data_IF_838671283779
#
_entry.id   IF_838671283779
#
_cell.length_a   1.000
_cell.length_b   1.000
_cell.length_c   1.000
_cell.angle_alpha   90.00
_cell.angle_beta   90.00
_cell.angle_gamma   90.00
#
_symmetry.space_group_name_H-M   'P 1'
#
loop_
_entity.id
_entity.type
_entity.pdbx_description
1 polymer ?
#
# COMPACT_ATOMS: atom_id res chain seq x y z
N UNK A 1 -7.46 10.33 27.84
CA UNK A 1 -7.72 11.48 28.24
C UNK A 1 -7.34 12.72 27.77
N UNK A 2 -6.10 13.23 28.11
CA UNK A 2 -5.51 14.45 27.04
C UNK A 2 -4.96 14.01 26.05
N UNK A 3 -5.22 12.96 25.12
CA UNK A 3 -4.84 12.56 24.13
C UNK A 3 -5.73 12.42 23.14
N UNK A 4 -7.07 11.83 23.55
CA UNK A 4 -8.81 11.69 23.12
C UNK A 4 -9.53 12.93 23.17
N UNK A 5 -9.56 14.04 24.27
CA UNK A 5 -9.99 15.24 24.73
C UNK A 5 -9.33 16.35 25.38
N UNK A 6 -8.49 16.59 23.91
CA UNK A 6 -7.28 17.49 24.97
C UNK A 6 -8.28 18.97 25.36
N UNK A 7 -8.94 19.50 24.92
CA UNK A 7 -9.73 20.58 25.08
C UNK A 7 -10.02 20.73 26.72
N UNK A 8 -11.15 19.28 26.83
CA UNK A 8 -11.50 19.58 28.27
C UNK A 8 -10.74 18.83 28.91
N UNK A 9 -9.42 18.30 28.78
CA UNK A 9 -7.98 18.28 29.44
C UNK A 9 -7.63 19.26 30.14
N UNK A 10 -7.20 19.95 28.73
CA UNK A 10 -6.55 21.65 29.16
C UNK A 10 -7.53 22.72 29.71
N UNK A 11 -8.71 22.76 29.29
CA UNK A 11 -9.65 23.40 30.05
C UNK A 11 -10.03 23.37 31.19
N UNK A 12 -8.88 21.73 31.78
CA UNK A 12 -9.96 21.32 33.41
C UNK A 12 -8.41 21.98 34.20
N UNK A 13 -6.91 21.83 33.62
CA UNK A 13 -6.15 22.01 34.00
C UNK A 13 -5.83 23.72 34.23
N UNK A 14 -6.03 24.47 33.03
CA UNK A 14 -6.10 26.07 32.99
C UNK A 14 -7.00 26.64 34.03
N UNK A 15 -7.82 26.03 33.98
CA UNK A 15 -8.85 26.34 35.00
C UNK A 15 -8.87 26.13 36.69
N UNK A 16 -8.10 25.00 36.81
CA UNK A 16 -7.51 24.88 38.13
C UNK A 16 -6.11 25.43 38.46
N UNK A 17 -5.73 25.87 37.48
CA UNK A 17 -4.22 26.43 37.95
C UNK A 17 -4.85 28.16 37.91
N UNK A 18 -5.15 28.75 37.36
CA UNK A 18 -6.70 30.04 37.18
C UNK A 18 -6.26 30.14 38.87
N UNK A 19 -7.04 29.14 38.91
CA UNK A 19 -8.31 29.46 40.80
C UNK A 19 -6.98 28.88 41.76
N UNK A 20 -5.73 28.31 41.40
CA UNK A 20 -4.66 28.82 42.33
C UNK A 20 -4.13 30.13 42.54
N UNK A 21 -3.75 30.30 41.59
CA UNK A 21 -3.38 32.07 40.89
C UNK A 21 -4.24 32.65 42.04
N UNK A 22 -5.92 33.01 41.56
CA UNK A 22 -6.45 33.54 42.37
C UNK A 22 -6.57 33.65 43.95
N UNK A 23 -6.48 32.68 44.52
CA UNK A 23 -6.33 32.28 46.04
C UNK A 23 -5.21 32.61 46.30
N UNK A 24 -3.95 32.48 45.35
CA UNK A 24 -2.67 33.58 46.01
C UNK A 24 -2.76 34.85 46.31
N UNK A 25 -3.63 36.11 45.14
CA UNK A 25 -3.79 37.02 45.03
C UNK A 25 -4.97 37.08 46.09
N UNK A 26 -5.52 36.81 46.47
CA UNK A 26 -6.56 36.85 47.64
C UNK A 26 -5.81 36.98 48.95
N UNK A 27 -4.79 35.89 49.22
CA UNK A 27 -4.05 35.77 50.50
C UNK A 27 -2.80 36.67 50.75
N UNK A 28 -2.39 37.34 49.51
CA UNK A 28 -0.98 37.84 49.39
C UNK A 28 -1.26 39.59 49.48
N UNK A 29 -2.35 39.73 48.07
CA UNK A 29 -2.15 41.00 47.51
C UNK A 29 -3.50 42.38 47.96
N UNK A 30 -4.09 41.42 48.89
CA UNK A 30 -5.50 42.22 49.52
C UNK A 30 -5.80 42.18 50.92
N UNK A 31 -6.35 42.91 51.28
CA UNK A 31 -6.60 43.46 52.80
C UNK A 31 -7.46 42.22 53.47
N UNK A 32 -7.32 41.67 54.40
CA UNK A 32 -7.99 40.81 55.31
C UNK A 32 -9.56 41.53 55.46
N UNK A 33 -10.73 40.78 54.99
CA UNK A 33 -11.74 41.61 55.63
C UNK A 33 -12.76 42.10 53.82
N UNK A 34 -11.65 42.46 53.02
CA UNK A 34 -12.06 43.39 51.55
C UNK A 34 -12.87 42.63 50.56
N UNK A 35 -14.01 43.51 50.02
CA UNK A 35 -14.54 43.32 49.47
C UNK A 35 -13.90 42.49 47.90
N UNK A 36 -12.78 43.14 47.71
CA UNK A 36 -12.03 42.48 46.37
C UNK A 36 -11.55 40.64 46.95
N UNK A 37 -11.05 40.67 48.45
CA UNK A 37 -10.85 39.49 48.70
C UNK A 37 -11.94 38.49 48.33
N UNK A 38 -12.99 38.93 49.03
CA UNK A 38 -14.44 37.69 49.00
C UNK A 38 -14.56 37.88 47.76
N UNK A 39 -14.36 38.50 46.52
CA UNK A 39 -14.55 38.31 45.34
C UNK A 39 -13.74 37.20 44.62
N UNK A 40 -12.31 37.73 44.91
CA UNK A 40 -11.60 36.75 44.14
C UNK A 40 -11.43 34.79 45.02
N UNK A 41 -11.92 35.04 46.07
CA UNK A 41 -12.13 33.65 46.89
C UNK A 41 -13.42 32.84 45.86
N UNK A 42 -14.65 33.73 45.73
CA UNK A 42 -15.79 33.46 45.46
C UNK A 42 -15.23 33.28 43.60
N UNK A 43 -14.72 33.87 43.12
CA UNK A 43 -14.34 33.32 41.70
C UNK A 43 -13.31 32.41 41.51
N UNK A 44 -12.28 32.37 42.74
CA UNK A 44 -11.58 31.03 42.75
C UNK A 44 -11.93 29.89 43.02
N UNK A 45 -13.44 29.78 43.81
CA UNK A 45 -14.06 28.90 44.24
C UNK A 45 -14.72 27.97 43.04
N UNK A 46 -15.42 29.11 42.33
CA UNK A 46 -16.16 28.74 41.03
C UNK A 46 -15.32 27.83 40.25
N UNK A 47 -13.63 28.61 40.03
CA UNK A 47 -13.20 28.22 38.94
C UNK A 47 -13.00 26.62 39.41
N UNK A 48 -12.06 26.11 40.88
CA UNK A 48 -12.27 24.82 41.16
C UNK A 48 -13.29 23.87 41.22
N UNK A 49 -14.73 24.30 41.24
CA UNK A 49 -15.96 23.74 40.45
C UNK A 49 -15.47 23.83 39.41
N UNK A 50 -15.41 24.69 38.11
CA UNK A 50 -15.57 24.35 36.80
C UNK A 50 -14.34 23.18 36.28
N UNK A 51 -12.78 23.50 36.95
CA UNK A 51 -12.32 22.00 36.46
C UNK A 51 -12.74 21.11 36.95
N UNK A 52 -13.05 20.88 38.33
CA UNK A 52 -13.90 18.97 38.53
C UNK A 52 -15.11 19.29 37.70
N UNK A 53 -16.16 20.09 36.73
CA UNK A 53 -16.93 19.39 35.91
C UNK A 53 -15.98 18.95 34.74
N UNK A 54 -15.64 19.94 34.36
CA UNK A 54 -14.70 19.46 33.01
C UNK A 54 -13.66 17.83 33.37
N UNK A 55 -13.43 17.81 34.26
CA UNK A 55 -12.77 16.38 34.27
C UNK A 55 -13.27 15.42 34.92
N UNK A 56 -14.06 15.55 35.57
CA UNK A 56 -15.44 14.18 35.15
C UNK A 56 -15.75 14.06 34.01
N UNK A 57 -16.34 15.08 33.03
CA UNK A 57 -16.81 15.21 31.68
C UNK A 57 -15.42 14.07 31.14
N UNK A 58 -14.49 14.60 31.00
CA UNK A 58 -13.20 14.11 30.27
C UNK A 58 -13.18 12.83 31.26
N UNK A 59 -13.49 12.19 32.07
CA UNK A 59 -13.51 11.12 32.46
C UNK A 59 -14.72 10.15 31.88
N UNK A 60 -15.27 10.58 31.63
CA UNK A 60 -16.99 9.94 31.83
C UNK A 60 -16.32 10.05 30.13
N UNK A 61 -16.21 10.84 29.43
CA UNK A 61 -15.96 10.53 28.25
C UNK A 61 -14.95 9.35 27.57
N UNK A 62 -13.81 9.65 28.83
CA UNK A 62 -12.30 8.38 28.05
C UNK A 62 -12.91 7.05 28.30
N UNK A 63 -14.02 6.98 29.04
CA UNK A 63 -14.33 5.37 29.45
C UNK A 63 -15.14 4.71 28.19
N UNK A 64 -15.95 5.90 27.94
CA UNK A 64 -16.23 5.42 26.51
C UNK A 64 -15.87 5.45 25.21
N UNK A 65 -14.16 5.70 25.54
CA UNK A 65 -13.15 5.61 23.95
C UNK A 65 -12.89 4.24 24.06
N UNK A 66 -13.14 3.86 22.90
CA UNK A 66 -13.25 2.24 22.85
C UNK A 66 -11.06 2.44 22.28
N UNK A 67 -10.49 1.20 22.52
CA UNK A 67 -9.31 1.43 22.39
C UNK A 67 -9.44 0.95 21.08
N UNK A 68 -8.56 1.81 20.04
CA UNK A 68 -8.61 1.09 18.71
C UNK A 68 -7.80 0.27 18.27
N UNK A 69 -8.18 -0.90 17.53
CA UNK A 69 -7.51 -1.79 17.76
C UNK A 69 -6.33 -1.79 16.48
N UNK A 70 -5.12 -2.37 16.26
CA UNK A 70 -4.23 -2.00 15.85
C UNK A 70 -3.73 -3.32 14.60
N UNK A 71 -3.13 -2.85 13.18
CA UNK A 71 -2.91 -3.38 12.55
C UNK A 71 -1.60 -3.15 11.81
N UNK A 72 -1.06 -4.31 11.72
CA UNK A 72 -0.14 -4.52 10.71
C UNK A 72 -0.14 -5.28 9.88
N UNK A 73 0.28 -4.83 8.57
CA UNK A 73 0.75 -5.68 6.95
C UNK A 73 2.21 -5.72 6.92
N UNK A 74 2.49 -7.19 6.59
CA UNK A 74 3.89 -8.01 6.41
C UNK A 74 3.85 -8.50 5.00
N UNK A 75 4.95 -7.86 4.07
CA UNK A 75 5.05 -8.68 3.15
C UNK A 75 5.82 -9.85 2.92
N UNK A 76 5.36 -10.72 2.58
CA UNK A 76 5.96 -12.31 2.45
C UNK A 76 6.22 -12.39 0.97
N UNK A 77 7.68 -13.92 0.69
CA UNK A 77 7.47 -14.55 -0.10
C UNK A 77 6.52 -14.88 -1.34
N UNK A 78 7.20 -14.72 -2.38
CA UNK A 78 5.70 -15.26 -3.30
C UNK A 78 3.90 -14.96 -2.98
N UNK A 79 4.31 -13.53 -3.12
CA UNK A 79 3.29 -12.62 -3.71
C UNK A 79 1.82 -12.78 -2.40
N UNK A 80 2.30 -13.03 -1.32
CA UNK A 80 1.35 -13.13 0.21
C UNK A 80 1.66 -11.74 1.03
N UNK A 81 0.80 -11.64 1.26
CA UNK A 81 1.01 -10.67 2.41
C UNK A 81 -0.08 -11.11 3.79
N UNK A 82 0.89 -11.05 4.58
CA UNK A 82 1.12 -11.22 6.54
C UNK A 82 -0.08 -10.20 6.88
N UNK A 83 -1.33 -9.72 7.31
CA UNK A 83 -1.90 -9.36 7.68
C UNK A 83 -2.27 -9.66 9.04
N UNK A 84 -1.79 -9.07 10.07
CA UNK A 84 -1.96 -9.21 11.39
C UNK A 84 -2.49 -8.12 12.10
N UNK A 85 -3.58 -8.11 12.88
CA UNK A 85 -4.96 -7.46 13.70
C UNK A 85 -4.86 -7.97 15.27
N UNK A 86 -4.78 -6.84 16.04
CA UNK A 86 -4.66 -7.16 17.42
C UNK A 86 -5.61 -5.84 18.10
N UNK A 87 -6.50 -6.56 19.26
CA UNK A 87 -7.45 -5.85 19.82
C UNK A 87 -7.64 -6.31 21.22
N UNK A 88 -7.97 -5.26 22.06
CA UNK A 88 -8.03 -5.56 23.74
C UNK A 88 -9.01 -4.69 24.26
N UNK A 89 -9.80 -5.32 25.07
CA UNK A 89 -10.73 -4.63 26.27
C UNK A 89 -11.95 -4.36 25.38
N UNK A 90 -12.17 -5.51 24.52
CA UNK A 90 -13.64 -5.38 23.64
C UNK A 90 -14.95 -6.01 23.97
N UNK A 91 -15.99 -5.53 24.05
CA UNK A 91 -16.92 -6.45 24.68
C UNK A 91 -17.34 -7.45 23.94
N UNK A 92 -18.23 -8.50 24.33
CA UNK A 92 -18.61 -10.15 23.37
C UNK A 92 -19.25 -9.57 22.21
N UNK A 93 -19.93 -8.06 22.09
CA UNK A 93 -21.04 -7.87 21.20
C UNK A 93 -20.28 -6.66 19.91
N UNK A 94 -18.62 -6.40 20.21
CA UNK A 94 -18.05 -5.88 19.57
C UNK A 94 -17.17 -6.55 18.35
N UNK A 95 -16.81 -6.38 17.31
CA UNK A 95 -16.22 -6.66 16.07
C UNK A 95 -15.59 -5.62 15.29
N UNK A 96 -14.05 -6.04 15.57
CA UNK A 96 -13.04 -5.42 14.63
C UNK A 96 -13.50 -5.71 12.78
N UNK A 97 -13.69 -4.99 12.21
CA UNK A 97 -14.46 -4.93 10.79
C UNK A 97 -12.07 -4.86 10.23
N UNK A 98 -12.41 -5.35 9.42
CA UNK A 98 -10.78 -5.53 9.00
C UNK A 98 -11.14 -5.61 6.77
N UNK A 99 -10.50 -4.66 6.67
CA UNK A 99 -10.07 -4.56 5.34
C UNK A 99 -8.99 -4.25 4.75
N UNK A 100 -8.64 -5.01 3.30
CA UNK A 100 -7.38 -4.91 2.89
C UNK A 100 -7.61 -4.76 0.88
N UNK A 101 -7.03 -3.72 0.77
CA UNK A 101 -7.41 -2.96 -0.73
C UNK A 101 -6.33 -2.46 -1.36
N UNK A 102 -6.18 -2.47 -2.15
CA UNK A 102 -5.87 -1.99 -3.49
C UNK A 102 -5.33 -0.70 -3.47
N UNK A 103 -4.32 0.22 -3.59
CA UNK A 103 -3.93 1.69 -3.75
C UNK A 103 -3.73 1.64 -4.73
N UNK A 104 -4.40 2.96 -5.17
CA UNK A 104 -4.58 3.29 -6.68
C UNK A 104 -3.54 4.98 -6.58
N UNK A 105 -3.26 5.51 -7.41
CA UNK A 105 -2.83 6.82 -7.21
C UNK A 105 -3.94 7.66 -8.52
N UNK A 106 -4.65 8.54 -7.77
CA UNK A 106 -5.63 8.89 -8.37
C UNK A 106 -5.37 11.02 -8.25
N UNK A 107 -6.38 11.57 -9.11
CA UNK A 107 -5.77 13.02 -9.20
C UNK A 107 -7.54 13.40 -8.12
N UNK A 108 -7.30 13.94 -6.76
CA UNK A 108 -8.36 14.47 -6.12
C UNK A 108 -8.56 15.46 -7.08
N UNK A 109 -9.78 16.12 -6.44
CA UNK A 109 -10.44 17.00 -6.68
C UNK A 109 -9.78 18.80 -7.01
N UNK A 110 -8.50 18.88 -6.14
CA UNK A 110 -7.42 19.65 -6.29
C UNK A 110 -6.26 19.32 -7.20
N UNK A 111 -6.46 18.15 -8.03
CA UNK A 111 -5.57 17.81 -8.73
C UNK A 111 -4.29 17.33 -8.19
N UNK A 112 -3.92 17.09 -7.14
CA UNK A 112 -3.36 16.60 -6.67
C UNK A 112 -3.41 14.96 -6.22
N UNK A 113 -2.61 14.47 -7.04
CA UNK A 113 -1.92 12.64 -6.75
C UNK A 113 -2.51 12.10 -5.26
N UNK A 114 -3.57 11.18 -5.40
CA UNK A 114 -3.78 11.22 -3.42
C UNK A 114 -3.98 9.80 -3.64
N UNK A 115 -3.98 9.27 -2.89
CA UNK A 115 -4.13 7.67 -2.63
C UNK A 115 -5.52 7.17 -2.21
N UNK A 116 -5.96 6.56 -3.42
CA UNK A 116 -7.17 6.15 -3.14
C UNK A 116 -7.41 4.47 -3.14
N UNK A 117 -8.52 4.29 -2.15
CA UNK A 117 -9.45 2.94 -2.63
C UNK A 117 -9.37 2.09 -3.76
N UNK A 118 -8.58 0.81 -4.04
CA UNK A 118 -9.21 0.38 -5.10
C UNK A 118 -10.31 -0.67 -4.83
N UNK A 119 -9.66 -1.91 -5.75
CA UNK A 119 -10.66 -3.03 -5.37
C UNK A 119 -10.01 -3.78 -4.04
N UNK A 120 -11.13 -4.44 -2.96
CA UNK A 120 -10.95 -4.51 -1.94
C UNK A 120 -10.39 -6.62 -2.03
N UNK A 121 -9.75 -6.53 -1.30
CA UNK A 121 -8.84 -7.43 -1.40
C UNK A 121 -8.98 -8.83 -0.85
N UNK A 122 -9.31 -8.66 0.52
CA UNK A 122 -9.90 -8.70 2.01
C UNK A 122 -10.89 -8.01 2.80
N UNK A 123 -11.80 -8.74 3.00
CA UNK A 123 -12.87 -8.16 4.33
C UNK A 123 -13.16 -9.50 5.32
N UNK A 124 -13.07 -9.04 6.90
CA UNK A 124 -12.96 -9.78 7.65
C UNK A 124 -14.04 -9.42 8.99
N UNK A 125 -15.01 -9.95 9.63
CA UNK A 125 -15.71 -9.02 10.64
C UNK A 125 -15.16 -10.30 11.96
N UNK A 126 -14.27 -9.89 12.95
CA UNK A 126 -13.19 -10.49 13.95
C UNK A 126 -14.38 -9.97 15.15
N UNK A 127 -15.16 -11.38 15.77
CA UNK A 127 -15.44 -11.25 17.08
C UNK A 127 -14.25 -11.28 18.33
N UNK A 128 -14.13 -11.17 19.94
CA UNK A 128 -13.39 -11.14 20.65
C UNK A 128 -13.28 -13.04 21.06
N UNK A 129 -12.60 -13.19 22.02
CA UNK A 129 -12.51 -14.43 22.51
C UNK A 129 -13.15 -14.21 23.95
N UNK A 130 -12.73 -14.68 24.89
CA UNK A 130 -13.60 -14.93 26.28
C UNK A 130 -12.93 -13.93 26.75
N UNK A 131 -11.46 -13.40 26.70
CA UNK A 131 -11.06 -12.83 28.03
C UNK A 131 -11.05 -11.07 26.98
N UNK A 132 -12.04 -10.92 25.89
CA UNK A 132 -12.63 -9.54 25.14
C UNK A 132 -11.23 -9.33 24.67
N UNK A 133 -10.19 -10.22 24.04
CA UNK A 133 -8.98 -9.59 22.65
C UNK A 133 -9.46 -10.27 21.52
N UNK A 134 -8.64 -10.02 20.35
CA UNK A 134 -8.25 -10.16 19.29
C UNK A 134 -6.86 -10.34 18.90
N UNK A 135 -6.37 -11.74 18.51
CA UNK A 135 -4.89 -12.06 17.76
C UNK A 135 -5.70 -12.82 16.34
N UNK A 136 -5.43 -11.85 15.27
CA UNK A 136 -5.41 -12.20 14.30
C UNK A 136 -4.48 -12.23 12.97
N UNK A 137 -4.23 -13.55 12.76
CA UNK A 137 -2.79 -13.22 11.60
C UNK A 137 -3.97 -14.24 10.45
N UNK A 138 -3.71 -13.79 9.18
CA UNK A 138 -3.85 -14.48 7.79
C UNK A 138 -2.76 -13.97 6.93
N UNK A 139 -2.96 -15.01 6.13
CA UNK A 139 -1.61 -14.41 4.60
C UNK A 139 -2.67 -14.18 3.68
N UNK A 140 -2.65 -13.32 2.57
CA UNK A 140 -3.35 -13.12 2.05
C UNK A 140 -3.01 -13.29 0.36
N UNK A 141 -2.82 -14.28 -0.58
CA UNK A 141 -2.49 -13.44 -1.83
C UNK A 141 -3.09 -12.55 -2.20
N UNK A 142 -1.83 -11.88 -3.25
CA UNK A 142 -2.29 -10.72 -4.05
C UNK A 142 -2.53 -11.07 -5.48
N UNK A 143 -3.54 -10.01 -6.17
CA UNK A 143 -3.68 -10.76 -7.29
C UNK A 143 -2.34 -10.04 -8.35
N UNK A 144 -2.21 -10.25 -9.26
CA UNK A 144 -1.99 -9.19 -10.43
C UNK A 144 -2.37 -8.20 -11.05
N UNK A 145 -1.65 -7.16 -11.38
CA UNK A 145 -2.49 -6.06 -11.55
C UNK A 145 -1.80 -4.81 -11.56
N UNK A 146 -2.58 -3.45 -11.25
CA UNK A 146 -1.09 -2.23 -11.58
C UNK A 146 -1.79 -1.40 -10.38
N UNK A 147 -1.00 -2.01 -8.91
CA UNK A 147 -0.79 -1.24 -8.11
C UNK A 147 0.64 -0.96 -7.38
N UNK A 148 0.93 -0.08 -6.43
CA UNK A 148 2.11 -0.19 -5.99
C UNK A 148 2.24 -0.45 -4.36
N UNK A 149 1.39 -0.40 -4.18
CA UNK A 149 0.92 -0.06 -2.48
C UNK A 149 -0.16 -0.58 -2.33
N UNK A 150 -0.22 -1.33 -1.20
CA UNK A 150 -1.97 -2.01 -0.33
C UNK A 150 -2.07 -0.80 0.94
N UNK A 151 -3.15 -0.71 1.58
CA UNK A 151 -3.94 -0.77 2.51
C UNK A 151 -4.37 -1.00 3.20
N UNK A 152 -4.42 -1.66 4.85
CA UNK A 152 -4.93 -1.72 5.22
C UNK A 152 -5.61 -1.45 6.19
N UNK A 153 -6.96 -1.52 6.89
CA UNK A 153 -7.57 -0.83 7.38
C UNK A 153 -8.08 -1.71 8.47
N UNK A 154 -8.36 -1.24 10.22
CA UNK A 154 -9.22 -2.29 11.20
C UNK A 154 -10.00 -0.89 12.13
N UNK A 155 -11.09 -1.59 12.59
CA UNK A 155 -11.95 -0.27 13.03
C UNK A 155 -13.33 -1.19 13.75
N UNK A 156 -13.46 -0.64 15.09
CA UNK A 156 -14.82 -1.05 15.88
C UNK A 156 -15.48 0.21 15.52
N UNK A 157 -17.19 -0.68 15.47
CA UNK A 157 -18.12 0.97 15.35
C UNK A 157 -18.07 1.35 13.46
N UNK A 158 -17.86 2.70 13.54
CA UNK A 158 -18.17 3.31 12.39
C UNK A 158 -16.18 3.47 11.36
N UNK A 159 -16.87 3.53 10.14
CA UNK A 159 -15.87 3.15 9.34
C UNK A 159 -15.06 4.40 9.64
N UNK A 160 -13.52 4.50 9.23
CA UNK A 160 -12.33 5.76 9.42
C UNK A 160 -12.50 6.64 8.47
N UNK A 161 -12.98 7.98 8.35
CA UNK A 161 -13.07 8.74 7.08
C UNK A 161 -11.33 9.02 7.09
N UNK A 162 -10.74 9.00 5.84
CA UNK A 162 -9.68 9.13 5.27
C UNK A 162 -7.87 7.78 6.12
N UNK A 163 -8.11 7.11 5.82
CA UNK A 163 -7.29 6.10 6.37
C UNK A 163 -5.26 6.19 5.50
N UNK A 164 -5.81 6.88 4.46
CA UNK A 164 -4.15 6.83 3.73
C UNK A 164 -3.97 8.14 3.48
N UNK A 165 -4.22 8.90 3.92
CA UNK A 165 -4.00 10.71 3.57
C UNK A 165 -2.93 11.14 4.29
N UNK A 166 -2.11 10.40 5.23
CA UNK A 166 -1.70 10.84 6.69
C UNK A 166 -0.50 10.25 7.01
N UNK A 167 -0.25 9.23 6.39
CA UNK A 167 0.90 7.86 6.80
C UNK A 167 0.12 6.85 7.66
N UNK A 168 1.15 6.08 8.64
CA UNK A 168 0.23 5.17 9.19
C UNK A 168 -0.26 5.61 10.18
N UNK A 169 -1.29 5.09 11.04
CA UNK A 169 -1.82 4.50 12.39
C UNK A 169 -1.66 3.64 12.94
N UNK A 170 -2.47 3.34 14.02
CA UNK A 170 -2.88 2.15 14.97
C UNK A 170 -3.96 1.32 13.64
N UNK A 171 -4.88 2.10 13.58
CA UNK A 171 -6.22 1.53 12.40
C UNK A 171 -6.19 1.76 11.16
N UNK A 172 -4.93 1.96 10.71
CA UNK A 172 -4.80 2.38 8.84
C UNK A 172 -2.99 2.19 8.73
N UNK A 173 -2.70 1.53 8.07
CA UNK A 173 -1.58 0.95 7.67
C UNK A 173 -1.13 0.81 6.23
N UNK A 174 -0.66 1.40 5.69
CA UNK A 174 0.08 1.42 4.36
C UNK A 174 1.53 1.18 3.53
N UNK A 175 1.51 -0.07 2.70
CA UNK A 175 2.61 -0.46 2.84
C UNK A 175 2.95 -0.17 1.36
N UNK A 176 4.02 -0.14 1.06
CA UNK A 176 4.27 -0.42 -0.25
C UNK A 176 5.34 -2.09 -0.42
N UNK A 177 4.50 -2.35 -1.74
CA UNK A 177 5.06 -4.11 -2.07
C UNK A 177 5.68 -4.05 -3.34
N UNK A 178 7.26 -4.27 -3.50
CA UNK A 178 7.80 -4.00 -4.42
C UNK A 178 7.83 -5.21 -5.44
N UNK A 179 7.04 -5.14 -5.64
CA UNK A 179 6.62 -5.77 -6.74
C UNK A 179 7.81 -6.57 -8.11
N UNK A 180 8.34 -7.81 -8.44
CA UNK A 180 9.59 -8.10 -9.22
C UNK A 180 8.72 -7.50 -10.14
N UNK A 181 9.47 -6.70 -11.17
CA UNK A 181 8.64 -6.10 -12.45
C UNK A 181 7.49 -7.17 -13.60
N UNK A 182 5.93 -6.70 -13.28
CA UNK A 182 5.55 -7.30 -14.72
C UNK A 182 5.41 -6.82 -15.92
N UNK A 183 7.26 -6.29 -16.37
CA UNK A 183 7.59 -6.32 -17.16
C UNK A 183 8.19 -7.09 -18.06
N UNK A 184 7.95 -7.53 -19.53
CA UNK A 184 9.02 -8.48 -20.33
C UNK A 184 10.58 -8.23 -20.27
N UNK A 185 11.12 -8.95 -19.95
CA UNK A 185 12.77 -8.72 -19.79
C UNK A 185 13.64 -9.50 -21.21
N UNK A 186 14.07 -9.18 -21.68
CA UNK A 186 14.20 -9.47 -23.05
C UNK A 186 16.18 -9.74 -22.89
N UNK A 187 16.69 -10.87 -22.52
CA UNK A 187 17.75 -11.18 -23.15
C UNK A 187 18.45 -12.07 -23.96
N UNK A 188 19.21 -11.80 -24.74
CA UNK A 188 19.68 -12.15 -26.55
C UNK A 188 21.11 -12.33 -26.98
N UNK A 189 21.13 -13.61 -26.57
CA UNK A 189 22.98 -14.09 -27.43
C UNK A 189 23.53 -14.40 -27.78
N UNK A 190 24.60 -14.27 -28.58
CA UNK A 190 24.77 -15.63 -29.98
C UNK A 190 25.34 -16.92 -28.99
N UNK A 191 25.22 -18.26 -29.12
CA UNK A 191 25.70 -19.34 -29.39
C UNK A 191 26.62 -19.45 -30.68
N UNK A 192 28.32 -19.47 -30.48
CA UNK A 192 28.85 -19.38 -32.14
C UNK A 192 29.62 -20.55 -32.21
N UNK A 193 29.77 -21.87 -31.37
CA UNK A 193 30.58 -22.82 -31.30
C UNK A 193 29.49 -24.02 -31.89
N UNK A 194 28.85 -23.75 -33.39
CA UNK A 194 28.07 -24.34 -34.04
C UNK A 194 28.07 -24.29 -35.18
N UNK A 195 27.77 -25.26 -36.33
CA UNK A 195 27.92 -25.27 -37.87
C UNK A 195 26.67 -23.54 -38.38
N UNK A 196 25.91 -23.80 -37.41
CA UNK A 196 25.15 -22.06 -37.95
C UNK A 196 24.64 -21.24 -37.03
N UNK A 197 24.66 -20.25 -36.87
CA UNK A 197 24.60 -19.51 -35.63
C UNK A 197 23.46 -19.34 -35.21
N UNK A 198 23.39 -19.67 -34.18
CA UNK A 198 22.07 -19.59 -33.03
C UNK A 198 21.96 -18.49 -32.30
N UNK A 199 21.00 -17.99 -32.02
CA UNK A 199 20.55 -16.81 -31.19
C UNK A 199 19.88 -17.89 -30.58
N UNK A 200 20.09 -17.58 -28.81
CA UNK A 200 19.61 -17.74 -27.23
C UNK A 200 18.57 -16.48 -26.99
N UNK A 201 17.73 -17.08 -26.97
CA UNK A 201 16.50 -15.84 -26.43
C UNK A 201 15.78 -15.80 -25.03
N UNK A 202 16.15 -15.43 -23.84
CA UNK A 202 16.18 -15.63 -22.70
C UNK A 202 15.00 -14.36 -22.36
N UNK A 203 13.87 -15.03 -22.13
CA UNK A 203 12.75 -14.16 -21.76
C UNK A 203 11.82 -14.35 -20.49
N UNK A 204 12.06 -13.28 -19.70
CA UNK A 204 11.71 -13.40 -18.18
C UNK A 204 10.20 -12.46 -17.94
N UNK A 205 9.17 -12.97 -17.28
CA UNK A 205 8.54 -12.03 -16.66
C UNK A 205 7.46 -12.45 -15.77
N UNK A 206 7.37 -11.52 -14.86
CA UNK A 206 6.65 -11.96 -13.24
C UNK A 206 5.30 -11.56 -13.02
N UNK A 207 4.46 -11.81 -12.55
CA UNK A 207 3.39 -10.54 -12.00
C UNK A 207 2.14 -10.73 -13.04
N UNK A 208 2.13 -11.44 -13.78
CA UNK A 208 1.58 -11.19 -15.12
C UNK A 208 -0.45 -11.73 -14.76
N UNK A 209 -1.10 -10.72 -15.63
CA UNK A 209 -2.58 -10.98 -14.58
C UNK A 209 -2.77 -12.25 -15.40
N UNK A 210 -3.54 -12.99 -14.54
CA UNK A 210 -4.06 -14.13 -15.17
C UNK A 210 -5.33 -14.66 -15.24
N UNK A 211 -6.21 -13.28 -15.49
CA UNK A 211 -7.50 -13.18 -16.18
C UNK A 211 -7.54 -11.33 -16.65
N UNK A 212 -8.18 -11.34 -17.83
CA UNK A 212 -7.79 -12.60 -18.95
C UNK A 212 -6.36 -13.14 -19.33
N UNK A 213 -6.51 -14.15 -19.19
CA UNK A 213 -5.38 -14.74 -19.32
C UNK A 213 -4.31 -14.23 -20.40
N UNK A 214 -3.16 -13.19 -20.38
CA UNK A 214 -2.22 -12.39 -21.15
C UNK A 214 -1.67 -13.29 -21.83
N UNK A 215 -1.77 -13.80 -22.97
CA UNK A 215 -0.37 -14.57 -24.08
C UNK A 215 0.78 -14.00 -24.13
N UNK A 216 2.17 -13.51 -24.32
CA UNK A 216 2.82 -13.12 -24.55
C UNK A 216 3.45 -13.19 -26.54
N UNK A 217 3.29 -12.72 -27.01
CA UNK A 217 4.06 -13.23 -28.34
C UNK A 217 5.63 -12.91 -29.02
N UNK A 218 5.87 -13.59 -28.86
CA UNK A 218 7.79 -13.54 -29.14
C UNK A 218 7.44 -13.18 -30.61
N UNK A 219 8.27 -12.72 -31.17
CA UNK A 219 8.65 -13.06 -32.72
C UNK A 219 10.41 -11.94 -32.72
N UNK A 220 11.27 -13.07 -33.77
CA UNK A 220 12.49 -13.17 -34.23
C UNK A 220 12.35 -12.66 -35.48
N UNK A 221 13.24 -11.60 -36.05
CA UNK A 221 13.23 -11.14 -37.67
C UNK A 221 14.43 -11.26 -37.69
N UNK A 222 14.70 -11.69 -38.67
CA UNK A 222 16.22 -11.64 -39.84
C UNK A 222 15.96 -10.52 -40.61
N UNK A 223 17.16 -9.40 -40.47
CA UNK A 223 16.86 -7.96 -41.74
C UNK A 223 18.16 -8.45 -42.56
N UNK A 224 17.57 -8.39 -43.63
CA UNK A 224 18.92 -8.81 -44.70
C UNK A 224 19.64 -7.17 -45.00
N UNK A 225 20.49 -7.25 -45.81
CA UNK A 225 21.53 -6.28 -45.98
C UNK A 225 21.07 -5.30 -46.70
N UNK A 226 19.81 -5.36 -47.71
CA UNK A 226 18.69 -4.62 -48.24
C UNK A 226 17.68 -4.33 -47.23
N UNK A 227 17.85 -4.51 -46.17
CA UNK A 227 17.09 -4.04 -45.12
C UNK A 227 15.45 -4.61 -45.26
N UNK A 228 15.66 -5.75 -45.73
CA UNK A 228 14.28 -7.00 -45.78
C UNK A 228 14.10 -7.69 -44.87
N UNK A 229 12.89 -7.13 -44.01
CA UNK A 229 12.90 -8.13 -43.05
C UNK A 229 12.07 -9.56 -43.03
N UNK A 230 12.62 -10.48 -42.80
CA UNK A 230 11.58 -12.13 -42.70
C UNK A 230 11.92 -12.51 -41.51
N UNK A 231 10.58 -13.09 -41.12
CA UNK A 231 10.19 -13.59 -39.99
C UNK A 231 10.94 -15.12 -39.74
N UNK A 232 11.77 -15.06 -38.61
CA UNK A 232 12.46 -16.49 -38.58
C UNK A 232 11.93 -17.27 -37.97
N UNK A 233 10.91 -16.66 -36.88
CA UNK A 233 9.97 -17.26 -36.00
C UNK A 233 9.31 -16.49 -35.18
N UNK A 234 7.74 -17.33 -34.36
CA UNK A 234 6.84 -16.85 -34.17
C UNK A 234 6.46 -17.89 -32.74
N UNK A 235 6.15 -17.19 -31.59
CA UNK A 235 5.69 -17.61 -30.26
C UNK A 235 4.60 -17.17 -29.97
N UNK A 236 3.83 -17.89 -29.37
CA UNK A 236 2.45 -17.66 -28.33
C UNK A 236 2.97 -18.21 -27.12
N UNK A 237 3.09 -17.76 -25.99
CA UNK A 237 3.78 -18.33 -24.71
C UNK A 237 2.30 -18.05 -23.62
N UNK A 238 2.40 -18.97 -23.20
CA UNK A 238 1.46 -18.54 -21.64
C UNK A 238 2.23 -18.86 -20.47
N UNK A 239 1.95 -17.82 -19.43
CA UNK A 239 2.36 -17.90 -18.24
C UNK A 239 1.90 -19.62 -17.27
N UNK A 240 3.10 -19.38 -16.56
CA UNK A 240 2.75 -20.92 -15.46
C UNK A 240 1.74 -20.48 -14.84
N UNK A 241 1.60 -21.86 -13.75
CA UNK A 241 -0.11 -21.30 -13.14
C UNK A 241 0.28 -20.38 -11.91
N UNK A 242 1.31 -19.45 -11.59
CA UNK A 242 2.33 -18.57 -10.96
C UNK A 242 1.92 -17.69 -11.64
N UNK A 243 1.96 -17.32 -13.17
CA UNK A 243 1.73 -16.16 -13.61
C UNK A 243 3.16 -15.50 -13.90
N UNK A 244 4.27 -16.16 -13.91
CA UNK A 244 5.61 -16.33 -14.48
C UNK A 244 5.93 -16.65 -15.68
N UNK A 245 6.96 -15.68 -16.47
CA UNK A 245 7.73 -16.25 -17.78
C UNK A 245 8.90 -17.01 -17.27
N UNK A 246 9.24 -17.96 -17.36
CA UNK A 246 10.78 -18.37 -18.05
C UNK A 246 10.83 -18.92 -18.73
N UNK A 247 11.15 -18.43 -19.55
CA UNK A 247 11.30 -19.28 -21.02
C UNK A 247 12.97 -19.16 -22.19
N UNK A 248 13.52 -20.50 -22.18
CA UNK A 248 14.91 -19.97 -22.94
C UNK A 248 14.55 -20.47 -24.42
N UNK A 249 14.52 -20.03 -25.56
CA UNK A 249 14.47 -20.50 -26.91
C UNK A 249 15.71 -20.35 -27.32
N UNK A 250 15.59 -20.68 -29.16
CA UNK A 250 16.79 -20.87 -29.47
C UNK A 250 16.34 -20.77 -30.93
N UNK A 251 17.04 -19.72 -31.91
CA UNK A 251 16.36 -19.69 -33.27
C UNK A 251 17.98 -20.19 -34.26
N UNK A 252 17.98 -20.76 -34.96
CA UNK A 252 18.87 -20.97 -35.93
C UNK A 252 18.97 -19.88 -36.92
N UNK A 253 20.04 -18.84 -37.19
CA UNK A 253 20.10 -17.93 -38.12
C UNK A 253 20.68 -18.34 -39.51
N UNK A 254 20.16 -18.08 -40.50
CA UNK A 254 21.18 -18.39 -41.56
C UNK A 254 21.70 -17.22 -42.02
N UNK A 255 23.27 -17.53 -42.66
CA UNK A 255 24.01 -16.26 -42.75
C UNK A 255 23.32 -15.25 -43.80
N UNK A 256 22.43 -15.45 -44.44
CA UNK A 256 21.93 -14.47 -45.33
C UNK A 256 21.68 -13.39 -44.97
N UNK A 257 21.38 -13.31 -43.20
CA UNK A 257 21.07 -12.14 -42.78
C UNK A 257 22.26 -11.30 -42.19
N UNK A 258 22.01 -9.52 -42.01
CA UNK A 258 22.94 -8.98 -41.66
C UNK A 258 22.57 -8.79 -40.12
N UNK A 259 21.42 -8.31 -39.78
CA UNK A 259 20.86 -8.39 -38.29
C UNK A 259 19.66 -9.46 -38.29
N UNK A 260 19.59 -9.33 -36.20
CA UNK A 260 18.46 -10.20 -36.01
C UNK A 260 17.41 -9.38 -34.86
N UNK A 261 16.41 -8.75 -34.93
CA UNK A 261 15.56 -8.14 -34.22
C UNK A 261 14.48 -9.09 -33.46
N UNK A 262 14.60 -9.44 -32.59
CA UNK A 262 13.55 -10.06 -31.36
C UNK A 262 12.33 -9.11 -30.80
N UNK A 263 11.65 -9.40 -30.84
CA UNK A 263 10.74 -8.68 -30.26
C UNK A 263 9.50 -9.70 -29.52
N UNK A 264 9.27 -9.37 -27.71
CA UNK A 264 8.05 -9.82 -27.27
C UNK A 264 7.42 -8.53 -26.30
N UNK A 265 6.13 -9.06 -26.96
CA UNK A 265 5.15 -7.96 -25.79
C UNK A 265 4.08 -8.65 -25.63
N UNK A 266 3.34 -7.93 -24.55
CA UNK A 266 2.33 -8.46 -23.64
C UNK A 266 0.48 -8.15 -23.95
N UNK A 267 0.89 -6.84 -24.84
CA UNK A 267 0.32 -5.74 -25.05
C UNK A 267 -0.84 -6.45 -26.49
N UNK A 268 0.58 -6.69 -27.37
CA UNK A 268 0.18 -6.64 -28.89
C UNK A 268 0.42 -8.29 -29.55
N UNK A 269 -0.48 -8.59 -30.14
CA UNK A 269 -0.02 -9.90 -31.04
C UNK A 269 0.69 -9.95 -32.22
N UNK A 270 1.04 -8.85 -32.54
CA UNK A 270 1.51 -8.54 -34.03
C UNK A 270 2.56 -7.86 -33.65
N UNK A 271 3.60 -8.10 -32.54
CA UNK A 271 4.67 -6.26 -32.47
C UNK A 271 5.69 -6.03 -33.72
N UNK A 272 5.58 -5.15 -33.93
CA UNK A 272 7.02 -4.72 -35.09
C UNK A 272 8.26 -4.62 -34.28
N UNK A 273 9.03 -4.98 -35.02
CA UNK A 273 10.40 -4.83 -34.66
C UNK A 273 11.22 -4.42 -35.93
N UNK A 274 12.21 -2.81 -34.72
CA UNK A 274 12.01 -2.25 -33.52
C UNK A 274 10.35 -1.83 -33.25
N UNK A 275 10.08 -2.24 -31.97
CA UNK A 275 8.86 -1.60 -31.50
C UNK A 275 8.95 -0.12 -30.66
N UNK A 276 7.79 0.45 -31.29
CA UNK A 276 7.54 1.65 -30.08
C UNK A 276 7.63 1.43 -28.49
N UNK A 277 8.06 2.47 -28.11
CA UNK A 277 8.22 2.36 -26.51
C UNK A 277 7.07 2.17 -25.68
N UNK A 278 6.47 1.02 -25.08
CA UNK A 278 5.02 0.80 -24.61
C UNK A 278 5.53 -0.41 -23.49
N UNK A 279 4.68 -0.18 -22.68
CA UNK A 279 4.69 -0.73 -20.73
C UNK A 279 5.16 -1.71 -21.27
N UNK A 280 4.58 -2.57 -21.92
CA UNK A 280 3.93 -4.23 -22.34
C UNK A 280 4.92 -4.57 -23.22
N UNK A 281 5.56 -4.08 -23.66
CA UNK A 281 6.59 -4.73 -25.39
C UNK A 281 8.36 -4.13 -25.11
N UNK A 282 9.17 -5.13 -25.16
CA UNK A 282 10.35 -5.03 -25.48
C UNK A 282 11.07 -5.86 -26.72
N UNK A 283 11.79 -5.03 -26.97
CA UNK A 283 12.95 -5.29 -28.27
C UNK A 283 14.65 -5.46 -28.41
N UNK A 284 15.53 -6.15 -28.61
CA UNK A 284 16.28 -6.20 -28.76
C UNK A 284 16.92 -6.61 -30.26
N UNK A 285 18.31 -5.79 -30.90
CA UNK A 285 18.75 -5.97 -32.12
C UNK A 285 19.76 -6.17 -32.04
N UNK A 286 20.50 -7.33 -32.31
CA UNK A 286 21.89 -7.93 -32.65
C UNK A 286 22.49 -7.98 -34.13
N UNK A 287 23.52 -7.89 -34.35
CA UNK A 287 24.33 -7.97 -35.38
C UNK A 287 24.76 -9.75 -35.60
N UNK A 288 24.57 -10.41 -36.59
CA UNK A 288 24.77 -11.45 -36.71
C UNK A 288 26.70 -11.23 -36.77
N UNK A 289 27.49 -12.55 -36.05
CA UNK A 289 27.92 -13.03 -36.07
C UNK A 289 28.98 -13.31 -37.64
N UNK A 290 29.71 -12.54 -37.86
CA UNK A 290 30.78 -12.91 -38.63
C UNK A 290 31.80 -14.39 -38.88
N UNK A 291 31.16 -15.25 -39.72
CA UNK A 291 32.02 -16.29 -39.32
C UNK A 291 33.62 -16.40 -40.28
#
# INVERSE_FOLDING_TARGET
MARDHPLASYGAFGLAVLAIFAGAVAAFAFREGSTEEQVAIYAGLGLVVASLLFGVYAGVQTWGDRAQPSITLTPKAGHTVAVTVRGVGLRSSDHIVVEVEQLVRAPNDAGRLTWKAGEPLYGASLGPDGEGKIAYTVDIPLPAGDYDDLGARAWVGDEPNACYAHGNTTGCVRVHVPRPQERPQLAVSWETFVRAPRLLIRLTAKNLPQRPAKSMTLRAFGITTDHVRRELAEWSLAPNAEGEFDRRLAVVVGHAFADVCVVASTSTREPACPAPVDDGTVWSQLAVPAV
#
